data_IF_183982160279
#
_entry.id   IF_183982160279
#
_cell.length_a   1.000
_cell.length_b   1.000
_cell.length_c   1.000
_cell.angle_alpha   90.00
_cell.angle_beta   90.00
_cell.angle_gamma   90.00
#
_symmetry.space_group_name_H-M   'P 1'
#
loop_
_entity.id
_entity.type
_entity.pdbx_description
1 polymer ?
#
# COMPACT_ATOMS: atom_id res chain seq x y z
N UNK A 1 10.27 -14.29 -29.28
CA UNK A 1 9.28 -14.06 -27.81
C UNK A 1 9.84 -12.34 -27.43
N UNK A 2 9.84 -11.52 -26.85
CA UNK A 2 10.49 -10.34 -26.44
C UNK A 2 9.38 -9.14 -26.63
N UNK A 3 8.39 -8.99 -27.19
CA UNK A 3 7.15 -7.60 -27.07
C UNK A 3 6.78 -7.70 -25.85
N UNK A 4 6.11 -8.68 -25.23
CA UNK A 4 5.17 -8.72 -23.81
C UNK A 4 5.58 -7.71 -22.75
N UNK A 5 7.35 -8.46 -22.54
CA UNK A 5 7.62 -8.20 -21.28
C UNK A 5 8.02 -6.91 -21.21
N UNK A 6 8.59 -5.66 -22.41
CA UNK A 6 8.60 -4.41 -21.99
C UNK A 6 7.45 -3.35 -21.55
N UNK A 7 6.36 -3.59 -22.45
CA UNK A 7 4.76 -3.21 -21.83
C UNK A 7 4.24 -3.93 -20.75
N UNK A 8 4.62 -4.82 -20.46
CA UNK A 8 4.19 -4.87 -19.04
C UNK A 8 5.15 -4.32 -17.53
N UNK A 9 6.61 -4.32 -18.15
CA UNK A 9 7.05 -3.06 -17.21
C UNK A 9 6.64 -1.48 -17.30
N UNK A 10 6.47 -1.49 -18.22
CA UNK A 10 6.25 0.02 -18.31
C UNK A 10 4.64 0.15 -17.84
N UNK A 11 3.76 -0.94 -18.35
CA UNK A 11 2.15 -0.65 -17.36
C UNK A 11 2.43 -0.78 -15.82
N UNK A 12 3.19 -1.88 -15.28
CA UNK A 12 3.28 -1.92 -13.96
C UNK A 12 4.40 -1.00 -13.43
N UNK A 13 5.29 -0.20 -13.91
CA UNK A 13 5.76 1.01 -13.32
C UNK A 13 4.73 2.38 -13.51
N UNK A 14 4.01 3.11 -14.08
CA UNK A 14 2.80 3.71 -14.58
C UNK A 14 1.85 3.47 -12.96
N UNK A 15 1.29 2.29 -12.77
CA UNK A 15 -0.17 2.16 -11.84
C UNK A 15 0.77 1.92 -10.64
N UNK A 16 2.25 1.75 -10.78
CA UNK A 16 3.13 2.15 -9.23
C UNK A 16 3.23 3.19 -8.80
N UNK A 17 3.62 4.27 -9.73
CA UNK A 17 3.72 5.67 -9.55
C UNK A 17 2.92 6.12 -9.28
N UNK A 18 1.86 5.98 -10.27
CA UNK A 18 0.49 6.45 -9.97
C UNK A 18 -0.25 6.52 -8.32
N UNK A 19 -0.18 5.16 -8.07
CA UNK A 19 -0.55 4.59 -6.21
C UNK A 19 0.47 5.10 -5.06
N UNK A 20 1.91 5.43 -5.70
CA UNK A 20 3.04 6.04 -4.72
C UNK A 20 2.46 7.72 -4.55
N UNK A 21 1.93 8.12 -6.19
CA UNK A 21 1.68 9.56 -5.45
C UNK A 21 0.05 9.92 -4.92
N UNK A 22 -0.43 8.78 -5.85
CA UNK A 22 -1.58 9.24 -4.08
C UNK A 22 -1.98 8.63 -2.97
N UNK A 23 -1.00 7.76 -2.77
CA UNK A 23 -0.27 7.68 -1.04
C UNK A 23 0.24 8.97 -1.01
N UNK A 24 0.93 9.53 -1.52
CA UNK A 24 1.70 10.80 -0.87
C UNK A 24 0.60 11.94 -0.50
N UNK A 25 -0.50 12.04 -1.62
CA UNK A 25 -1.37 12.93 -1.62
C UNK A 25 -2.28 12.74 -0.44
N UNK A 26 -3.15 11.35 -0.29
CA UNK A 26 -3.93 11.37 0.63
C UNK A 26 -3.38 11.55 2.05
N UNK A 27 -1.66 11.01 2.29
CA UNK A 27 -1.37 10.73 3.76
C UNK A 27 -0.36 11.62 3.67
N UNK A 28 -0.26 12.40 3.10
CA UNK A 28 0.75 13.35 3.30
C UNK A 28 2.26 12.93 4.09
N UNK A 29 2.58 14.08 5.31
CA UNK A 29 4.05 13.75 6.21
C UNK A 29 3.43 12.42 7.12
N UNK A 30 2.60 11.68 7.00
CA UNK A 30 2.34 10.33 7.82
C UNK A 30 2.72 9.26 6.91
N UNK A 31 3.13 9.46 5.49
CA UNK A 31 3.86 7.90 4.77
C UNK A 31 5.23 8.47 4.48
N UNK A 32 5.62 7.15 4.60
CA UNK A 32 6.89 7.16 3.92
C UNK A 32 7.46 6.18 3.06
N UNK A 33 7.37 6.35 1.68
CA UNK A 33 7.58 5.37 0.28
C UNK A 33 8.58 4.55 0.64
N UNK A 34 9.36 3.38 1.21
CA UNK A 34 10.58 2.45 0.97
C UNK A 34 9.82 1.76 0.09
N UNK A 35 10.47 2.16 -1.06
CA UNK A 35 10.18 1.86 -2.62
C UNK A 35 11.63 0.80 -2.44
N UNK A 36 11.26 -0.43 -2.77
CA UNK A 36 12.34 -1.29 -3.15
C UNK A 36 11.94 -1.70 -5.08
N UNK A 37 12.77 -1.71 -5.69
CA UNK A 37 13.09 -1.95 -7.43
C UNK A 37 12.58 -3.47 -7.49
N UNK A 38 11.33 -4.22 -6.91
CA UNK A 38 11.00 -5.36 -6.98
C UNK A 38 9.40 -5.90 -7.12
N UNK A 39 9.22 -5.58 -8.14
CA UNK A 39 7.99 -6.81 -8.72
C UNK A 39 6.74 -5.87 -8.58
N UNK A 40 5.59 -6.21 -8.02
CA UNK A 40 4.81 -5.73 -7.85
C UNK A 40 4.30 -5.72 -6.36
N UNK A 41 4.68 -5.08 -5.22
CA UNK A 41 5.08 -4.48 -3.92
C UNK A 41 5.93 -3.79 -3.49
N UNK A 42 5.57 -2.46 -2.75
CA UNK A 42 6.36 -1.85 -2.37
C UNK A 42 6.22 -1.71 -0.36
N UNK A 43 7.35 -1.06 0.24
CA UNK A 43 7.18 -0.79 1.37
C UNK A 43 7.04 0.60 1.93
N UNK A 44 5.83 0.40 2.67
CA UNK A 44 5.41 1.80 3.27
C UNK A 44 5.78 1.85 4.80
N UNK A 45 6.21 2.80 5.32
CA UNK A 45 6.00 3.62 7.11
C UNK A 45 4.71 4.07 7.22
N UNK A 46 4.32 4.14 8.15
CA UNK A 46 2.95 5.01 8.35
C UNK A 46 2.60 5.64 9.70
N UNK A 47 2.34 6.59 9.93
CA UNK A 47 2.19 7.08 11.31
C UNK A 47 0.89 6.52 11.56
N UNK A 48 0.70 5.95 12.47
CA UNK A 48 -0.67 5.16 12.88
C UNK A 48 -0.69 5.57 13.84
N UNK A 49 -2.50 5.60 14.67
CA UNK A 49 -2.41 5.68 16.69
C UNK A 49 -2.80 4.54 16.47
N UNK A 50 -2.58 3.39 15.27
CA UNK A 50 -3.56 1.69 15.52
C UNK A 50 -2.55 1.00 15.92
N UNK A 51 -2.31 0.01 16.49
CA UNK A 51 -1.93 -1.36 16.43
C UNK A 51 -2.27 -1.83 15.40
N UNK A 52 -0.90 -3.02 15.12
CA UNK A 52 -1.24 -4.17 14.63
C UNK A 52 -2.08 -4.90 14.25
N UNK A 53 -2.98 -5.23 15.04
CA UNK A 53 -3.94 -6.05 15.27
C UNK A 53 -5.20 -5.32 15.01
N UNK A 54 -5.46 -3.77 15.35
CA UNK A 54 -6.75 -3.07 14.79
C UNK A 54 -6.60 -2.83 13.18
N UNK A 55 -5.60 -2.34 12.90
CA UNK A 55 -5.02 -2.46 11.79
C UNK A 55 -5.18 -3.53 10.67
N UNK A 56 -5.17 -4.76 10.79
CA UNK A 56 -5.64 -5.96 10.44
C UNK A 56 -7.14 -6.18 10.87
N UNK A 57 -7.89 -5.80 11.77
CA UNK A 57 -9.57 -5.98 11.80
C UNK A 57 -10.13 -5.07 10.94
N UNK A 58 -9.55 -3.93 11.10
CA UNK A 58 -10.21 -2.57 10.25
C UNK A 58 -10.02 -2.98 8.82
N UNK A 59 -9.06 -3.69 8.45
CA UNK A 59 -8.17 -3.83 7.02
C UNK A 59 -9.71 -5.13 6.52
N UNK A 60 -9.96 -6.00 7.39
CA UNK A 60 -11.12 -7.78 7.15
C UNK A 60 -12.40 -6.30 7.18
N UNK A 61 -12.45 -5.76 7.84
CA UNK A 61 -13.65 -4.97 7.68
C UNK A 61 -13.89 -4.16 6.36
N UNK A 62 -13.13 -3.63 6.29
CA UNK A 62 -12.54 -2.57 4.83
C UNK A 62 -12.81 -3.65 3.56
N UNK A 63 -12.99 -4.64 3.82
CA UNK A 63 -12.65 -6.01 2.54
C UNK A 63 -11.45 -5.44 1.79
N UNK A 64 -10.66 -5.11 2.29
CA UNK A 64 -9.12 -4.71 1.82
C UNK A 64 -8.49 -5.58 1.19
N UNK A 65 -8.42 -6.49 1.79
CA UNK A 65 -8.20 -7.78 0.41
C UNK A 65 -8.54 -8.45 -0.80
N UNK A 66 -9.66 -7.94 -0.16
CA UNK A 66 -11.09 -8.34 -1.84
C UNK A 66 -10.72 -7.13 -2.95
N UNK A 67 -10.27 -5.67 -2.38
CA UNK A 67 -9.26 -4.72 -3.19
C UNK A 67 -8.59 -4.70 -3.60
N UNK A 68 -7.58 -5.79 -3.19
CA UNK A 68 -6.15 -6.36 -3.60
C UNK A 68 -5.10 -5.62 -3.20
N UNK A 69 -5.10 -5.11 -1.45
CA UNK A 69 -3.61 -4.81 -1.00
C UNK A 69 -3.11 -5.54 -0.03
N UNK A 70 -2.76 -6.55 -1.12
CA UNK A 70 -1.97 -7.41 0.43
C UNK A 70 -1.30 -6.95 1.13
N UNK A 71 -0.97 -6.38 2.30
CA UNK A 71 -0.74 -5.97 3.39
C UNK A 71 -0.17 -7.06 4.53
N UNK A 72 0.89 -7.05 4.52
CA UNK A 72 2.04 -8.48 4.98
C UNK A 72 2.57 -6.94 5.94
N UNK A 73 2.18 -7.03 7.32
CA UNK A 73 2.45 -6.48 8.29
C UNK A 73 4.19 -7.34 8.65
N UNK A 74 5.08 -6.25 8.61
CA UNK A 74 5.99 -6.74 9.02
C UNK A 74 5.79 -6.24 10.70
N UNK A 75 6.13 -7.33 11.57
CA UNK A 75 5.97 -7.25 12.82
C UNK A 75 7.87 -6.81 13.46
N UNK A 76 8.17 -6.19 12.29
CA UNK A 76 9.84 -5.88 13.27
C UNK A 76 9.39 -5.20 14.45
N UNK A 77 10.28 -5.21 15.71
CA UNK A 77 10.42 -4.65 16.80
C UNK A 77 9.71 -3.70 16.93
N UNK A 78 8.23 -3.50 17.58
CA UNK A 78 7.50 -2.33 18.16
C UNK A 78 7.98 -1.16 18.16
N UNK A 79 8.74 -0.19 17.48
CA UNK A 79 9.53 1.22 18.12
C UNK A 79 8.25 1.62 18.59
N UNK A 80 7.97 2.19 19.85
CA UNK A 80 7.07 2.82 20.68
C UNK A 80 6.66 4.09 19.70
N UNK A 81 6.99 4.38 18.75
CA UNK A 81 6.70 5.89 17.69
C UNK A 81 5.57 5.69 17.23
N UNK A 82 4.98 4.92 17.17
CA UNK A 82 3.80 5.08 16.35
C UNK A 82 3.67 4.94 14.76
N UNK A 83 4.70 4.12 14.54
CA UNK A 83 5.25 4.30 13.04
C UNK A 83 5.05 2.62 12.99
N UNK A 84 4.00 2.15 11.78
CA UNK A 84 3.73 0.84 11.06
C UNK A 84 4.45 0.61 9.71
N UNK A 85 5.35 -0.26 9.86
CA UNK A 85 6.06 -0.59 8.69
C UNK A 85 4.49 -1.95 7.72
N UNK A 86 4.71 -1.77 6.42
CA UNK A 86 3.23 -2.13 5.84
C UNK A 86 4.03 -2.61 4.62
N UNK A 87 3.85 -3.79 3.83
CA UNK A 87 3.96 -3.91 2.19
C UNK A 87 3.08 -3.87 1.37
N UNK A 88 2.56 -3.33 0.52
CA UNK A 88 1.69 -2.74 -0.17
C UNK A 88 1.73 -3.91 -1.63
N UNK A 89 1.19 -4.62 -1.28
CA UNK A 89 0.51 -5.41 -3.31
C UNK A 89 -0.14 -4.48 -3.91
N UNK A 90 0.00 -4.35 -5.10
CA UNK A 90 -0.52 -3.55 -5.81
C UNK A 90 -1.16 -4.34 -7.46
N UNK A 91 -1.10 -5.42 -7.01
CA UNK A 91 -1.07 -6.47 -8.87
C UNK A 91 -2.57 -6.39 -9.01
N UNK A 92 -3.65 -6.98 -8.27
CA UNK A 92 -4.96 -7.30 -9.05
C UNK A 92 -5.75 -5.39 -8.88
N UNK A 93 -5.61 -4.27 -8.32
CA UNK A 93 -6.00 -3.31 -8.37
C UNK A 93 -6.06 -3.14 -9.12
N UNK A 94 -7.39 -2.84 -10.17
CA UNK A 94 -7.43 -1.65 -11.63
C UNK A 94 -7.08 -0.08 -11.40
N UNK A 95 -6.65 0.43 -12.02
CA UNK A 95 -6.44 2.05 -12.36
C UNK A 95 -7.57 2.35 -11.55
N UNK A 96 -8.48 2.50 -12.80
CA UNK A 96 -10.11 2.95 -12.03
C UNK A 96 -10.26 2.73 -10.34
N UNK A 97 -9.80 1.47 -9.99
CA UNK A 97 -10.09 1.19 -8.00
C UNK A 97 -9.39 2.06 -7.28
N UNK A 98 -8.06 2.64 -8.19
CA UNK A 98 -6.56 2.97 -6.92
C UNK A 98 -7.23 4.12 -6.37
N UNK A 99 -8.24 5.04 -5.99
CA UNK A 99 -7.83 5.94 -5.72
C UNK A 99 -9.25 5.53 -4.48
N UNK A 100 -10.00 4.88 -4.85
CA UNK A 100 -11.01 3.97 -3.69
C UNK A 100 -10.34 3.21 -3.00
N UNK A 101 -9.36 2.58 -3.19
CA UNK A 101 -8.01 1.74 -2.79
C UNK A 101 -7.26 2.31 -1.64
N UNK A 102 -6.96 3.48 -2.16
CA UNK A 102 -6.08 4.98 -1.15
C UNK A 102 -7.24 5.55 -0.08
N UNK A 103 -8.31 5.56 -0.20
CA UNK A 103 -9.24 6.07 0.41
C UNK A 103 -9.45 5.00 1.66
N UNK A 104 -10.15 3.79 1.12
CA UNK A 104 -10.38 2.83 2.48
C UNK A 104 -8.77 3.00 3.11
N UNK A 105 -7.73 2.38 2.31
CA UNK A 105 -6.33 2.25 3.25
C UNK A 105 -6.06 3.11 4.01
N UNK A 106 -6.32 4.48 4.06
CA UNK A 106 -6.30 5.78 5.07
C UNK A 106 -7.16 5.39 5.91
N UNK A 107 -8.61 5.25 5.59
CA UNK A 107 -9.23 4.88 6.77
C UNK A 107 -9.18 3.85 8.09
N UNK A 108 -8.49 2.86 7.15
CA UNK A 108 -8.06 1.73 7.97
C UNK A 108 -6.79 2.37 8.89
N UNK A 109 -5.93 3.01 8.25
CA UNK A 109 -4.76 3.28 8.91
C UNK A 109 -4.91 4.65 9.90
N UNK A 110 -5.68 5.74 9.53
CA UNK A 110 -5.99 6.55 9.90
C UNK A 110 -6.68 7.33 10.89
N UNK A 111 -8.23 6.74 10.97
CA UNK A 111 -9.57 7.02 11.02
C UNK A 111 -10.38 7.53 10.31
#
# INVERSE_FOLDING_TARGET
MKKYVKKMHQHYGRKREQLIVALQQAFQDKVNIKDTEAGLHFMIDVKSPFTYEEIEQRAKEAKLELYTINRFIVKALEENNGVKTLIIGFSKIKIEQLDDAVRCLKKVLLG
#
